data_IF_234890798074
#
_entry.id   IF_234890798074
#
_cell.length_a   1.000
_cell.length_b   1.000
_cell.length_c   1.000
_cell.angle_alpha   90.00
_cell.angle_beta   90.00
_cell.angle_gamma   90.00
#
_symmetry.space_group_name_H-M   'P 1'
#
loop_
_entity.id
_entity.type
_entity.pdbx_description
1 polymer ?
#
# COMPACT_ATOMS: atom_id res chain seq x y z
N UNK A 1 -24.86 21.35 0.98
CA UNK A 1 -24.78 20.29 1.36
C UNK A 1 -23.94 19.18 1.44
N UNK A 2 -24.11 18.56 2.91
CA UNK A 2 -23.65 17.52 4.12
C UNK A 2 -22.90 16.67 2.71
N UNK A 3 -21.55 16.59 2.92
CA UNK A 3 -20.66 15.25 2.26
C UNK A 3 -21.24 14.01 3.04
N UNK A 4 -21.77 13.20 1.98
CA UNK A 4 -22.26 11.69 2.89
C UNK A 4 -20.85 10.71 3.03
N UNK A 5 -20.73 10.13 3.79
CA UNK A 5 -19.62 8.98 3.84
C UNK A 5 -19.48 8.28 2.47
N UNK A 6 -17.77 8.53 2.39
CA UNK A 6 -17.44 7.88 1.33
C UNK A 6 -17.66 6.62 0.65
N UNK A 7 -18.62 6.55 -0.34
CA UNK A 7 -18.85 4.46 -0.57
C UNK A 7 -17.81 4.49 -1.59
N UNK A 8 -16.73 4.77 -2.00
CA UNK A 8 -15.71 4.17 -2.86
C UNK A 8 -14.85 3.72 -2.03
N UNK A 9 -13.91 2.77 -2.23
CA UNK A 9 -12.71 1.68 -1.28
C UNK A 9 -11.67 2.81 -1.51
N UNK A 10 -11.71 4.19 -2.08
CA UNK A 10 -10.67 5.22 -2.37
C UNK A 10 -11.42 6.77 -1.25
N UNK A 11 -10.77 7.15 -0.82
CA UNK A 11 -11.11 8.40 -0.24
C UNK A 11 -11.60 9.48 -1.12
N UNK A 12 -11.94 9.08 -2.41
CA UNK A 12 -12.52 10.34 -3.22
C UNK A 12 -14.05 10.41 -2.64
N UNK A 13 -14.33 12.03 -2.92
CA UNK A 13 -15.81 12.31 -2.19
C UNK A 13 -16.51 12.07 -3.53
N UNK A 14 -18.09 11.53 -2.56
CA UNK A 14 -18.94 10.60 -3.75
C UNK A 14 -19.95 11.89 -3.57
N UNK A 15 -20.78 12.04 -4.98
CA UNK A 15 -21.92 12.63 -4.82
C UNK A 15 -23.18 12.08 -4.67
N UNK A 16 -24.12 12.78 -4.41
CA UNK A 16 -25.46 12.18 -4.79
C UNK A 16 -25.88 11.20 -5.74
N UNK A 17 -25.71 11.96 -6.92
CA UNK A 17 -25.58 11.46 -8.46
C UNK A 17 -25.01 10.06 -8.85
N UNK A 18 -23.56 10.11 -8.29
CA UNK A 18 -22.90 9.16 -8.57
C UNK A 18 -23.43 8.06 -7.52
N UNK A 19 -24.00 8.30 -6.56
CA UNK A 19 -23.88 6.93 -5.13
C UNK A 19 -25.44 7.02 -6.22
N UNK A 20 -26.53 7.74 -6.51
CA UNK A 20 -28.06 6.86 -7.28
C UNK A 20 -27.29 5.87 -8.47
N UNK A 21 -26.53 6.58 -9.30
CA UNK A 21 -26.39 5.80 -10.43
C UNK A 21 -25.25 4.21 -9.60
N UNK A 22 -24.74 4.77 -9.27
CA UNK A 22 -24.09 3.54 -8.92
C UNK A 22 -25.24 2.19 -8.15
N UNK A 23 -25.69 2.76 -7.33
CA UNK A 23 -26.88 1.72 -6.86
C UNK A 23 -27.78 0.87 -8.03
N UNK A 24 -27.69 1.53 -9.46
CA UNK A 24 -28.71 0.72 -10.27
C UNK A 24 -28.29 -0.14 -10.77
N UNK A 25 -26.68 -0.57 -10.99
CA UNK A 25 -25.85 -1.68 -11.24
C UNK A 25 -26.06 -2.94 -10.04
N UNK A 26 -26.79 -2.93 -9.13
CA UNK A 26 -26.78 -4.05 -8.02
C UNK A 26 -28.51 -4.45 -8.00
N UNK A 27 -28.43 -5.21 -7.67
CA UNK A 27 -30.47 -6.14 -7.54
C UNK A 27 -30.18 -5.47 -5.66
N UNK A 28 -29.51 -5.15 -4.88
CA UNK A 28 -29.77 -5.01 -4.20
C UNK A 28 -28.34 -4.00 -3.03
N UNK A 29 -28.80 -2.68 -2.42
CA UNK A 29 -27.96 -1.34 -2.49
C UNK A 29 -26.82 -1.76 -1.36
N UNK A 30 -25.45 -1.26 -1.89
CA UNK A 30 -24.39 -2.11 -0.92
C UNK A 30 -24.14 -0.74 -0.59
N UNK A 31 -23.55 -0.60 0.71
CA UNK A 31 -23.10 0.19 1.81
C UNK A 31 -22.11 0.35 1.55
N UNK A 32 -21.49 1.67 1.77
CA UNK A 32 -19.93 1.64 2.38
C UNK A 32 -19.11 1.24 3.12
N UNK A 33 -18.11 0.68 2.93
CA UNK A 33 -17.07 0.02 4.19
C UNK A 33 -16.78 1.21 4.85
N UNK A 34 -17.29 1.62 6.13
CA UNK A 34 -17.02 2.45 6.98
C UNK A 34 -15.06 2.72 7.41
N UNK A 35 -15.07 3.89 7.54
CA UNK A 35 -13.10 4.10 8.10
C UNK A 35 -12.58 2.43 8.80
N UNK A 36 -13.69 2.88 9.65
CA UNK A 36 -13.63 1.40 10.82
C UNK A 36 -13.31 -0.10 10.24
N UNK A 37 -13.86 -0.37 9.58
CA UNK A 37 -14.17 -1.86 8.47
C UNK A 37 -13.25 -2.15 7.66
N UNK A 38 -12.91 -0.49 6.98
CA UNK A 38 -11.12 -0.55 5.97
C UNK A 38 -10.52 -0.89 6.70
N UNK A 39 -9.93 -0.45 7.92
CA UNK A 39 -8.84 -0.46 8.87
C UNK A 39 -9.06 -2.08 9.41
N UNK A 40 -10.08 -2.69 9.94
CA UNK A 40 -9.98 -3.72 9.98
C UNK A 40 -9.90 -4.97 9.09
N UNK A 41 -9.98 -4.73 8.03
CA UNK A 41 -10.13 -5.78 6.96
C UNK A 41 -8.51 -5.28 6.20
N UNK A 42 -7.80 -4.35 6.67
CA UNK A 42 -6.31 -3.82 6.40
C UNK A 42 -5.26 -4.90 7.27
N UNK A 43 -6.22 -4.61 8.89
CA UNK A 43 -5.07 -5.48 9.68
C UNK A 43 -5.17 -6.76 9.58
N UNK A 44 -5.96 -7.44 8.74
CA UNK A 44 -5.92 -8.49 8.12
C UNK A 44 -4.74 -8.94 7.50
N UNK A 45 -4.75 -8.18 6.63
CA UNK A 45 -3.36 -8.71 5.64
C UNK A 45 -2.00 -8.40 6.14
N UNK A 46 -1.58 -9.92 5.98
CA UNK A 46 -0.25 -10.25 5.96
C UNK A 46 0.77 -10.82 5.03
N UNK A 47 1.79 -11.00 5.59
CA UNK A 47 3.08 -11.11 4.46
C UNK A 47 2.76 -10.81 2.93
N UNK A 48 2.95 -9.13 2.86
CA UNK A 48 2.96 -8.76 1.84
C UNK A 48 4.63 -8.13 1.05
N UNK A 49 4.41 -8.42 -0.35
CA UNK A 49 6.03 -8.09 -1.19
C UNK A 49 5.93 -7.37 -1.18
N UNK A 50 6.77 -6.48 -1.40
CA UNK A 50 7.31 -5.05 -2.20
C UNK A 50 8.86 -5.29 -3.12
N UNK A 51 8.23 -4.77 -4.32
CA UNK A 51 9.45 -5.09 -5.19
C UNK A 51 9.59 -3.96 -6.19
N UNK A 52 10.77 -3.31 -6.46
CA UNK A 52 11.08 -2.14 -7.12
C UNK A 52 11.83 -2.81 -8.57
N UNK A 53 11.82 -2.11 -9.68
CA UNK A 53 12.46 -2.39 -10.66
C UNK A 53 13.94 -1.18 -10.93
N UNK A 54 13.89 -0.40 -9.48
CA UNK A 54 14.87 0.32 -9.24
C UNK A 54 15.31 -0.10 -8.02
N UNK A 55 16.88 0.91 -7.49
CA UNK A 55 17.46 0.89 -6.70
C UNK A 55 16.57 1.66 -5.40
N UNK A 56 16.56 1.49 -3.95
CA UNK A 56 15.98 2.86 -3.32
C UNK A 56 16.91 3.31 -3.16
N UNK A 57 16.59 5.29 -2.88
CA UNK A 57 17.34 5.76 -2.81
C UNK A 57 17.62 6.07 -1.71
N UNK A 58 16.90 5.43 -0.29
CA UNK A 58 17.33 5.88 1.01
C UNK A 58 16.00 4.52 2.08
N UNK A 59 16.58 4.65 2.80
CA UNK A 59 15.65 3.80 4.04
C UNK A 59 13.83 4.49 4.73
N UNK A 60 13.98 5.88 3.80
CA UNK A 60 12.30 6.20 4.14
C UNK A 60 11.28 5.11 2.95
N UNK A 61 12.24 4.50 2.21
CA UNK A 61 10.93 3.29 1.31
C UNK A 61 10.75 2.43 1.98
N UNK A 62 11.74 1.57 3.27
CA UNK A 62 11.34 0.43 4.26
C UNK A 62 10.71 1.13 4.86
N UNK A 63 10.20 2.19 5.44
CA UNK A 63 9.83 3.29 6.43
C UNK A 63 8.33 3.14 6.36
N UNK A 64 7.98 3.61 5.12
CA UNK A 64 6.75 3.88 4.30
C UNK A 64 6.34 2.29 3.93
N UNK A 65 7.12 1.44 3.55
CA UNK A 65 6.70 -0.13 2.87
C UNK A 65 6.10 -0.95 4.76
N UNK A 66 6.97 -0.38 5.75
CA UNK A 66 6.70 -1.04 7.10
C UNK A 66 5.32 -0.55 7.45
N UNK A 67 4.90 0.86 7.50
CA UNK A 67 3.88 1.73 8.69
C UNK A 67 3.13 0.89 8.94
N UNK A 68 3.38 0.33 10.57
CA UNK A 68 2.96 -0.29 11.26
C UNK A 68 1.61 0.06 11.65
N UNK A 69 1.12 1.53 11.34
CA UNK A 69 0.07 1.53 11.78
C UNK A 69 -1.09 1.26 11.55
N UNK A 70 -1.11 0.14 10.25
CA UNK A 70 -2.36 -0.16 9.92
C UNK A 70 -1.91 -1.17 9.65
N UNK A 71 -1.30 -2.37 9.88
CA UNK A 71 -0.92 -3.86 9.85
C UNK A 71 -0.95 -4.55 8.81
N UNK A 72 -0.82 -4.09 7.66
CA UNK A 72 -0.70 -4.09 5.82
C UNK A 72 0.97 -4.13 5.59
N UNK A 73 1.86 -3.78 6.60
CA UNK A 73 3.18 -3.57 6.08
C UNK A 73 4.18 -4.83 5.45
N UNK A 74 5.08 -4.16 4.73
CA UNK A 74 5.83 -5.36 3.54
C UNK A 74 6.01 -6.06 4.76
N UNK A 75 6.56 -7.32 4.53
CA UNK A 75 7.24 -8.53 5.16
C UNK A 75 9.08 -8.86 4.22
N UNK A 76 8.71 -8.75 3.43
CA UNK A 76 9.58 -9.35 1.84
C UNK A 76 9.86 -8.26 1.33
N UNK A 77 10.90 -7.75 0.88
CA UNK A 77 10.85 -6.39 -0.47
C UNK A 77 12.50 -6.89 -1.31
N UNK A 78 12.09 -6.40 -2.76
CA UNK A 78 13.16 -7.25 -3.39
C UNK A 78 13.37 -5.55 -4.29
N UNK A 79 14.22 -5.20 -4.48
CA UNK A 79 15.14 -4.33 -5.22
C UNK A 79 16.64 -4.65 -6.08
N UNK A 80 16.83 -3.56 -6.82
CA UNK A 80 18.23 -4.18 -7.35
C UNK A 80 18.99 -3.65 -6.45
N UNK A 81 20.27 -4.02 -6.30
CA UNK A 81 21.64 -3.39 -5.55
C UNK A 81 22.16 -2.44 -6.74
N UNK A 82 22.95 -1.54 -5.78
CA UNK A 82 23.88 -0.48 -6.82
C UNK A 82 23.62 1.31 -6.08
N UNK A 83 22.70 1.04 -5.31
CA UNK A 83 22.52 2.77 -4.83
C UNK A 83 23.80 2.94 -3.56
N UNK A 84 23.82 4.20 -3.86
CA UNK A 84 24.84 4.74 -2.41
C UNK A 84 24.83 4.55 -0.65
N UNK A 85 22.88 4.45 -1.07
CA UNK A 85 22.48 3.95 0.80
C UNK A 85 22.27 2.80 0.89
N UNK A 86 22.44 1.97 0.00
CA UNK A 86 21.67 0.44 -0.06
C UNK A 86 22.35 -0.66 1.42
N UNK A 87 23.37 0.22 2.02
CA UNK A 87 23.82 0.00 3.55
C UNK A 87 22.28 0.20 4.58
N UNK A 88 22.05 1.55 4.63
CA UNK A 88 21.18 2.08 4.97
C UNK A 88 19.92 1.47 4.66
N UNK A 89 19.56 0.90 3.72
CA UNK A 89 18.34 0.34 3.38
C UNK A 89 18.06 -1.36 4.03
N UNK A 90 19.45 -1.76 4.34
CA UNK A 90 19.86 -3.31 4.32
C UNK A 90 19.09 -3.24 5.98
N UNK A 91 20.15 -2.08 6.86
CA UNK A 91 19.77 -1.51 8.31
C UNK A 91 18.65 -1.02 8.37
N UNK A 92 17.94 -0.73 7.95
CA UNK A 92 16.56 -0.67 7.55
C UNK A 92 15.12 -1.87 7.56
N UNK A 93 16.05 -2.22 6.88
CA UNK A 93 14.62 -3.78 6.70
C UNK A 93 15.39 -4.48 7.55
N UNK A 94 17.05 -4.80 8.34
CA UNK A 94 16.92 -5.30 9.58
C UNK A 94 15.98 -4.75 10.72
N UNK A 95 16.01 -3.62 10.88
CA UNK A 95 15.89 -3.34 12.51
C UNK A 95 14.09 -3.33 11.81
N UNK A 96 13.46 -3.41 11.18
CA UNK A 96 12.23 -3.85 10.78
C UNK A 96 11.41 -5.20 10.85
N UNK A 97 12.56 -6.13 10.81
CA UNK A 97 12.26 -7.65 10.75
C UNK A 97 11.98 -8.03 9.13
N UNK A 98 12.56 -7.46 8.30
CA UNK A 98 11.85 -7.67 7.00
C UNK A 98 12.72 -8.37 5.99
N UNK A 99 12.64 -9.30 5.18
CA UNK A 99 13.46 -9.73 4.42
C UNK A 99 13.55 -8.84 3.29
N UNK A 100 15.31 -8.47 2.84
CA UNK A 100 15.35 -7.88 1.48
C UNK A 100 16.15 -8.74 0.75
N UNK A 101 15.92 -9.14 -0.25
CA UNK A 101 16.44 -9.52 -1.67
C UNK A 101 17.08 -8.33 -2.33
N UNK A 102 18.52 -8.38 -2.73
CA UNK A 102 18.83 -7.65 -3.59
C UNK A 102 19.13 -8.34 -4.84
N UNK A 103 18.52 -7.65 -6.03
CA UNK A 103 19.12 -8.43 -7.29
C UNK A 103 20.10 -7.42 -8.36
N UNK A 104 20.65 -8.58 -9.45
CA UNK A 104 21.78 -7.60 -9.82
C UNK A 104 21.38 -7.32 -11.51
N UNK A 105 19.93 -7.07 -11.55
CA UNK A 105 19.00 -7.16 -12.83
C UNK A 105 18.36 -5.79 -12.48
N UNK A 106 18.67 -4.73 -13.35
CA UNK A 106 17.87 -3.23 -12.88
C UNK A 106 16.97 -3.71 -14.51
N UNK A 107 15.75 -3.72 -15.00
CA UNK A 107 14.89 -3.57 -15.93
C UNK A 107 14.94 -2.41 -16.83
N UNK A 108 15.82 -1.75 -17.12
CA UNK A 108 16.41 -0.90 -18.20
C UNK A 108 15.42 -1.01 -19.49
N UNK A 109 14.27 -0.12 -19.17
CA UNK A 109 13.30 -0.17 -20.54
C UNK A 109 14.01 0.45 -21.67
N UNK A 110 15.00 -0.80 -22.35
CA UNK A 110 15.42 -0.58 -23.74
C UNK A 110 14.74 -0.79 -24.85
#
# INVERSE_FOLDING_TARGET
MPLLEPKSITNNAVTEANERQWNNYFATSVRALSQAKRKEWLDQLKGVCMASESHFPGRECIDLAKQVEQGFGAKFVVTPSGGANDDEVCEACEHNDMVLVHTTQRSSLR
#
